data_IF_911053792481
#
_entry.id   IF_911053792481
#
_cell.length_a   1.000
_cell.length_b   1.000
_cell.length_c   1.000
_cell.angle_alpha   90.00
_cell.angle_beta   90.00
_cell.angle_gamma   90.00
#
_symmetry.space_group_name_H-M   'P 1'
#
loop_
_entity.id
_entity.type
_entity.pdbx_description
1 polymer ?
#
# COMPACT_ATOMS: atom_id res chain seq x y z
N UNK A 1 -7.62 40.48 4.37
CA UNK A 1 -6.50 39.56 4.32
C UNK A 1 -7.20 38.16 4.38
N UNK A 2 -6.97 37.41 3.19
CA UNK A 2 -7.68 35.79 2.76
C UNK A 2 -6.98 35.16 3.56
N UNK A 3 -7.20 34.81 4.46
CA UNK A 3 -6.80 33.39 5.37
C UNK A 3 -7.17 32.07 4.75
N UNK A 4 -6.13 31.20 3.92
CA UNK A 4 -6.15 29.79 3.65
C UNK A 4 -5.36 28.88 4.31
N UNK A 5 -5.99 28.82 5.53
CA UNK A 5 -5.27 27.34 5.89
C UNK A 5 -5.96 26.02 5.54
N UNK A 6 -5.16 25.57 4.45
CA UNK A 6 -5.11 24.35 4.07
C UNK A 6 -3.79 23.82 4.24
N UNK A 7 -3.70 22.59 5.21
CA UNK A 7 -2.52 22.10 5.21
C UNK A 7 -2.77 20.71 5.82
N UNK A 8 -3.48 20.12 5.45
CA UNK A 8 -3.71 18.43 5.69
C UNK A 8 -3.36 17.33 4.11
N UNK A 9 -2.12 17.71 3.85
CA UNK A 9 -1.36 16.66 2.86
C UNK A 9 -0.68 15.29 3.26
N UNK A 10 -1.77 14.43 3.68
CA UNK A 10 -1.81 13.24 3.44
C UNK A 10 -0.97 13.23 2.34
N UNK A 11 0.75 12.66 2.25
CA UNK A 11 1.37 12.55 0.98
C UNK A 11 1.02 12.30 -0.25
N UNK A 12 0.43 13.21 -0.85
CA UNK A 12 -0.05 13.92 -2.12
C UNK A 12 1.37 13.56 -2.75
N UNK A 13 1.47 11.75 -3.13
CA UNK A 13 2.23 11.31 -4.22
C UNK A 13 1.60 12.41 -5.33
N UNK A 14 1.98 12.80 -5.94
CA UNK A 14 1.55 13.53 -6.91
C UNK A 14 1.23 12.80 -8.24
N UNK A 15 0.23 12.33 -8.64
CA UNK A 15 -0.27 11.15 -9.34
C UNK A 15 0.37 12.24 -10.72
N UNK A 16 1.76 11.91 -11.25
CA UNK A 16 1.61 13.15 -12.39
C UNK A 16 0.63 12.01 -13.23
N UNK A 17 -0.02 13.26 -13.74
CA UNK A 17 -1.39 13.09 -15.14
C UNK A 17 0.35 12.85 -16.15
N UNK A 18 1.10 11.78 -15.92
CA UNK A 18 2.04 11.19 -17.11
C UNK A 18 1.42 10.39 -18.83
N UNK A 19 1.10 11.18 -19.37
CA UNK A 19 0.71 10.78 -20.56
C UNK A 19 1.09 9.49 -20.80
N UNK A 20 0.58 8.29 -21.12
CA UNK A 20 0.69 6.77 -21.55
C UNK A 20 1.64 6.89 -22.23
N UNK A 21 3.52 6.28 -21.74
CA UNK A 21 4.42 6.35 -22.20
C UNK A 21 4.51 4.73 -22.41
N UNK A 22 4.10 3.93 -23.01
CA UNK A 22 4.59 2.22 -22.90
C UNK A 22 6.00 2.37 -23.27
N UNK A 23 6.21 2.44 -21.46
CA UNK A 23 7.80 1.88 -21.63
C UNK A 23 8.16 0.20 -21.37
N UNK A 24 8.30 0.00 -22.25
CA UNK A 24 8.64 -1.46 -22.77
C UNK A 24 9.91 -2.05 -21.10
N UNK A 25 8.89 -2.73 -20.30
CA UNK A 25 9.64 -3.53 -19.47
C UNK A 25 10.24 -4.78 -19.97
N UNK A 26 11.31 -4.69 -19.88
CA UNK A 26 12.51 -5.60 -20.47
C UNK A 26 12.05 -6.26 -19.35
N UNK A 27 11.51 -7.41 -19.81
CA UNK A 27 11.11 -8.63 -19.09
C UNK A 27 12.58 -9.63 -18.86
N UNK A 28 13.34 -9.17 -17.53
CA UNK A 28 13.95 -10.11 -17.12
C UNK A 28 13.17 -11.54 -16.89
N UNK A 29 13.76 -12.31 -17.65
CA UNK A 29 13.39 -13.80 -18.20
C UNK A 29 14.09 -14.45 -16.72
N UNK A 30 13.77 -14.39 -15.62
CA UNK A 30 13.82 -15.69 -14.81
C UNK A 30 13.39 -17.13 -15.33
N UNK A 31 14.12 -17.65 -16.01
CA UNK A 31 13.83 -18.52 -16.93
C UNK A 31 13.90 -19.89 -15.64
N UNK A 32 13.17 -19.61 -14.35
CA UNK A 32 13.27 -21.38 -13.94
C UNK A 32 12.59 -22.08 -14.72
N UNK A 33 13.51 -22.97 -15.64
CA UNK A 33 12.81 -24.02 -16.16
C UNK A 33 13.00 -25.39 -15.01
N UNK A 34 12.00 -24.81 -14.32
CA UNK A 34 11.33 -26.14 -13.49
C UNK A 34 10.34 -26.35 -13.15
N UNK A 35 9.62 -27.28 -13.57
CA UNK A 35 8.62 -28.25 -13.13
C UNK A 35 7.51 -27.83 -12.04
N UNK A 36 6.33 -27.48 -12.20
CA UNK A 36 4.65 -27.39 -11.56
C UNK A 36 5.41 -27.12 -10.04
N UNK A 37 3.71 -26.06 -10.37
CA UNK A 37 3.28 -25.55 -8.70
C UNK A 37 4.44 -24.68 -7.74
N UNK A 38 3.29 -23.66 -7.44
CA UNK A 38 3.60 -22.36 -6.44
C UNK A 38 4.35 -21.30 -7.06
N UNK A 39 3.75 -20.42 -7.72
CA UNK A 39 4.11 -18.79 -7.73
C UNK A 39 2.37 -18.19 -7.86
N UNK A 40 1.75 -18.20 -6.10
CA UNK A 40 0.70 -17.78 -5.88
C UNK A 40 0.37 -16.62 -6.31
N UNK A 41 -0.79 -17.01 -7.82
CA UNK A 41 -1.86 -16.33 -8.13
C UNK A 41 -2.71 -15.80 -7.42
N UNK A 42 -2.83 -14.32 -6.93
CA UNK A 42 -3.85 -13.86 -5.97
C UNK A 42 -5.22 -13.89 -6.97
N UNK A 43 -5.72 -15.05 -6.53
CA UNK A 43 -7.68 -15.46 -6.51
C UNK A 43 -8.57 -14.19 -6.15
N UNK A 44 -8.82 -13.79 -6.45
CA UNK A 44 -10.17 -13.28 -5.21
C UNK A 44 -10.32 -13.64 -3.92
N UNK A 45 -11.16 -15.01 -3.93
CA UNK A 45 -11.18 -15.92 -2.77
C UNK A 45 -9.76 -16.34 -2.06
N UNK A 46 -8.63 -15.72 -2.09
CA UNK A 46 -7.85 -16.36 -1.60
C UNK A 46 -7.36 -14.87 -0.81
N UNK A 47 -8.10 -13.55 -1.01
CA UNK A 47 -8.06 -12.33 -0.33
C UNK A 47 -9.30 -12.53 0.81
N UNK A 48 -10.21 -13.34 0.62
CA UNK A 48 -10.89 -12.89 1.57
C UNK A 48 -10.97 -13.18 2.99
N UNK A 49 -11.40 -12.02 3.86
CA UNK A 49 -10.69 -12.43 5.22
C UNK A 49 -10.13 -10.83 5.87
N UNK A 50 -10.24 -10.92 7.38
CA UNK A 50 -9.09 -10.20 7.79
C UNK A 50 -7.60 -9.97 7.89
N UNK A 51 -6.79 -9.14 7.58
CA UNK A 51 -5.71 -8.96 7.72
C UNK A 51 -5.18 -8.09 7.93
N UNK A 52 -4.01 -7.83 9.11
CA UNK A 52 -3.21 -6.89 9.64
C UNK A 52 -2.22 -6.79 9.59
N UNK A 53 -1.73 -5.09 9.41
CA UNK A 53 -0.46 -4.85 9.14
C UNK A 53 0.48 -5.18 9.72
N UNK A 54 1.51 -6.07 9.09
CA UNK A 54 2.78 -6.72 9.93
C UNK A 54 3.69 -5.77 9.55
N UNK A 55 4.78 -5.12 8.43
CA UNK A 55 5.64 -4.37 8.56
C UNK A 55 5.06 -3.42 6.94
N UNK A 56 6.13 -2.76 6.78
CA UNK A 56 6.16 -1.87 5.73
C UNK A 56 7.92 -0.92 5.64
N UNK A 57 7.93 -1.43 4.45
CA UNK A 57 9.69 -0.91 4.19
C UNK A 57 9.54 -0.33 2.85
N UNK A 58 10.51 0.82 2.95
CA UNK A 58 10.77 1.84 1.71
C UNK A 58 12.02 1.42 1.15
N UNK A 59 12.59 1.17 -0.09
CA UNK A 59 13.61 0.42 -0.99
C UNK A 59 14.70 -0.75 0.12
N UNK A 60 13.26 -1.22 0.40
CA UNK A 60 14.00 -2.73 1.68
C UNK A 60 14.57 -2.23 2.91
N UNK A 61 14.59 -0.86 3.36
CA UNK A 61 14.90 -0.21 4.82
C UNK A 61 13.28 -0.51 5.53
N UNK A 62 13.35 -1.09 6.60
CA UNK A 62 12.49 -0.80 7.63
C UNK A 62 11.96 0.64 7.65
N UNK A 63 10.34 1.29 7.47
CA UNK A 63 9.52 2.78 8.21
C UNK A 63 10.45 3.41 9.02
N UNK A 64 10.83 2.38 10.14
CA UNK A 64 11.45 2.96 11.23
C UNK A 64 13.02 3.83 11.30
N UNK A 65 13.70 3.37 10.09
CA UNK A 65 14.98 3.65 9.62
C UNK A 65 15.04 5.37 9.38
N UNK A 66 13.63 5.30 8.65
CA UNK A 66 13.07 7.04 8.08
C UNK A 66 12.90 7.65 8.99
N UNK A 67 13.21 9.53 8.44
CA UNK A 67 12.22 10.55 8.98
C UNK A 67 11.95 11.45 8.37
N UNK A 68 10.95 11.95 8.94
CA UNK A 68 10.04 12.98 8.16
C UNK A 68 10.09 14.06 8.59
N UNK A 69 10.86 15.06 7.84
CA UNK A 69 10.49 16.50 8.75
C UNK A 69 11.12 16.58 9.94
N UNK A 70 13.00 15.95 9.94
CA UNK A 70 14.07 15.91 10.73
C UNK A 70 13.13 15.07 11.71
N UNK A 71 12.22 14.28 11.78
CA UNK A 71 11.52 13.12 13.25
C UNK A 71 11.83 11.69 12.21
N UNK A 72 11.51 10.72 13.35
CA UNK A 72 11.93 9.64 12.96
C UNK A 72 10.47 8.73 13.07
N UNK A 73 10.18 8.21 11.95
CA UNK A 73 8.51 7.89 11.12
C UNK A 73 8.36 7.08 12.71
N UNK A 74 7.92 7.50 13.44
CA UNK A 74 7.05 6.58 14.72
C UNK A 74 6.14 4.99 14.49
N UNK A 75 6.65 3.57 14.03
CA UNK A 75 5.53 3.23 13.90
C UNK A 75 5.20 3.24 15.68
N UNK A 76 4.31 3.99 15.93
CA UNK A 76 3.53 3.68 17.13
C UNK A 76 2.78 2.34 17.08
N UNK A 77 2.40 2.11 18.45
CA UNK A 77 1.39 0.85 18.02
C UNK A 77 0.39 1.25 17.04
N UNK A 78 -0.50 2.20 17.12
CA UNK A 78 -1.30 2.90 15.60
C UNK A 78 -1.00 2.45 14.78
N UNK A 79 -0.40 2.25 13.87
CA UNK A 79 0.49 1.63 12.21
C UNK A 79 -0.08 -0.19 12.56
N UNK A 80 0.50 -0.61 13.42
CA UNK A 80 0.28 -2.23 13.50
C UNK A 80 -1.68 -2.67 13.90
N UNK A 81 -2.26 -1.39 14.16
CA UNK A 81 -3.85 -1.55 14.32
C UNK A 81 -4.39 -1.68 12.89
N UNK A 82 -3.67 -1.25 11.75
CA UNK A 82 -3.96 -1.61 10.38
C UNK A 82 -4.42 -2.41 9.93
N UNK A 83 -5.64 -2.45 9.19
CA UNK A 83 -5.97 -3.66 8.96
C UNK A 83 -6.86 -3.63 7.77
N UNK A 84 -7.20 -4.81 6.78
CA UNK A 84 -7.96 -4.63 5.65
C UNK A 84 -8.82 -5.69 5.93
N UNK A 85 -10.18 -5.86 5.67
CA UNK A 85 -11.26 -6.83 5.49
C UNK A 85 -11.55 -6.88 3.94
N UNK A 86 -11.40 -8.00 3.40
CA UNK A 86 -11.75 -8.17 1.79
C UNK A 86 -13.13 -9.02 2.08
N UNK A 87 -13.77 -8.42 1.18
CA UNK A 87 -15.57 -9.73 1.16
C UNK A 87 -15.26 -9.92 -0.40
N UNK A 88 -16.13 -10.44 -1.24
CA UNK A 88 -16.20 -11.15 -2.49
C UNK A 88 -16.03 -10.02 -3.70
N UNK A 89 -16.30 -8.59 -3.14
CA UNK A 89 -16.44 -7.37 -4.04
C UNK A 89 -15.78 -6.23 -3.44
N UNK A 90 -15.54 -6.62 -1.98
CA UNK A 90 -15.15 -4.85 -1.68
C UNK A 90 -13.82 -5.09 -0.91
N UNK A 91 -13.26 -4.18 -0.68
CA UNK A 91 -12.21 -4.26 0.78
C UNK A 91 -12.83 -2.93 1.60
N UNK A 92 -12.63 -3.17 3.01
CA UNK A 92 -12.54 -1.63 3.50
C UNK A 92 -11.44 -2.14 4.54
N UNK A 93 -10.33 -0.77 4.24
CA UNK A 93 -9.52 -0.18 4.85
C UNK A 93 -9.79 0.59 6.24
N UNK A 94 -9.11 0.10 7.46
CA UNK A 94 -8.96 0.84 8.76
C UNK A 94 -7.83 1.55 8.49
N UNK A 95 -7.17 2.70 9.04
CA UNK A 95 -6.02 3.15 8.86
C UNK A 95 -5.87 3.90 10.52
N UNK A 96 -4.73 3.93 11.05
CA UNK A 96 -5.06 4.02 12.20
C UNK A 96 -3.46 5.17 12.35
N UNK A 97 -3.43 6.09 12.60
CA UNK A 97 -2.58 7.34 12.47
C UNK A 97 -2.49 8.10 14.22
N UNK A 98 -1.18 8.35 14.20
CA UNK A 98 -1.12 8.97 15.71
C UNK A 98 -1.64 10.80 15.15
N UNK A 99 -2.64 10.47 16.31
CA UNK A 99 -3.07 12.10 16.18
C UNK A 99 -1.99 13.02 16.31
N UNK A 100 -2.30 14.18 15.62
CA UNK A 100 -1.55 15.12 15.57
C UNK A 100 -1.52 16.20 16.67
N UNK A 101 -2.88 16.26 17.12
CA UNK A 101 -2.55 16.92 18.53
C UNK A 101 -2.50 15.95 19.89
N UNK A 102 -2.30 14.75 19.91
CA UNK A 102 -2.13 13.97 20.67
C UNK A 102 -1.48 12.76 20.66
N UNK A 103 -0.06 12.37 20.31
CA UNK A 103 0.37 11.65 19.99
C UNK A 103 0.57 9.99 20.68
N UNK A 104 -0.10 10.69 22.07
CA UNK A 104 -0.47 8.66 22.33
C UNK A 104 -1.86 8.52 21.67
N UNK A 105 -2.33 9.15 21.24
CA UNK A 105 -3.56 8.68 20.52
C UNK A 105 -3.79 8.69 18.95
N UNK A 106 -4.33 6.72 18.95
CA UNK A 106 -4.64 6.50 17.51
C UNK A 106 -5.85 7.35 17.05
N UNK A 107 -6.01 8.13 15.65
CA UNK A 107 -6.73 8.58 14.66
C UNK A 107 -7.38 7.36 14.00
N UNK A 108 -8.60 7.27 14.15
CA UNK A 108 -9.13 5.74 12.62
C UNK A 108 -9.36 6.66 11.60
N UNK A 109 -9.40 6.15 10.26
CA UNK A 109 -9.85 6.50 9.05
C UNK A 109 -10.14 5.40 8.44
N UNK A 110 -11.64 5.06 7.74
CA UNK A 110 -12.09 4.07 6.98
C UNK A 110 -12.39 4.38 5.64
N UNK A 111 -11.78 3.56 4.77
CA UNK A 111 -11.97 3.89 3.45
C UNK A 111 -12.43 2.23 2.72
N UNK A 112 -13.75 2.23 2.23
CA UNK A 112 -14.19 1.38 1.19
C UNK A 112 -14.07 1.38 -0.27
N UNK A 113 -13.98 0.29 -1.25
CA UNK A 113 -13.48 -0.13 -2.27
C UNK A 113 -13.71 -0.71 -3.14
N UNK A 114 -14.16 -1.02 -4.07
CA UNK A 114 -14.16 -1.83 -4.81
C UNK A 114 -13.19 -2.98 -5.35
N UNK A 115 -12.64 -3.57 -5.58
CA UNK A 115 -11.27 -4.60 -6.04
C UNK A 115 -11.65 -5.27 -7.31
N UNK A 116 -10.57 -5.66 -8.08
CA UNK A 116 -10.76 -6.81 -8.78
C UNK A 116 -9.04 -7.49 -8.87
N UNK A 117 -8.83 -8.40 -9.33
CA UNK A 117 -7.27 -8.75 -9.20
C UNK A 117 -7.24 -9.39 -10.57
N UNK A 118 -6.09 -9.84 -10.95
CA UNK A 118 -5.60 -10.14 -12.55
C UNK A 118 -4.12 -10.08 -12.23
N UNK A 119 -3.95 -11.38 -12.07
CA UNK A 119 -2.25 -12.56 -11.76
C UNK A 119 -1.89 -11.87 -10.53
N UNK A 120 -0.75 -11.25 -10.78
CA UNK A 120 -0.04 -9.88 -10.10
C UNK A 120 -0.48 -8.43 -9.57
N UNK A 121 -1.53 -8.49 -10.21
CA UNK A 121 -2.16 -6.84 -10.18
C UNK A 121 -3.36 -6.73 -9.46
N UNK A 122 -3.96 -5.82 -8.34
CA UNK A 122 -4.89 -5.42 -8.04
C UNK A 122 -5.28 -3.95 -8.41
N UNK A 123 -6.27 -4.18 -8.53
CA UNK A 123 -7.26 -2.55 -9.09
C UNK A 123 -8.51 -2.39 -7.84
N UNK A 124 -8.41 -1.29 -6.87
CA UNK A 124 -9.31 -0.69 -6.38
C UNK A 124 -9.66 0.41 -7.12
N UNK A 125 -11.10 0.37 -6.70
CA UNK A 125 -12.06 1.58 -7.54
C UNK A 125 -12.82 2.15 -5.83
N UNK A 126 -11.92 3.55 -5.38
CA UNK A 126 -13.31 4.33 -4.87
C UNK A 126 -13.75 5.21 -5.66
N UNK A 127 -14.47 5.99 -4.91
CA UNK A 127 -15.98 7.06 -5.40
C UNK A 127 -15.58 7.67 -6.42
N UNK A 128 -14.14 8.36 -6.22
CA UNK A 128 -13.73 9.37 -7.07
C UNK A 128 -11.90 8.88 -8.01
N UNK A 129 -11.63 8.13 -7.12
CA UNK A 129 -10.39 7.51 -7.80
C UNK A 129 -10.32 6.16 -7.76
N UNK A 130 -9.41 5.55 -9.02
CA UNK A 130 -9.36 4.29 -9.22
C UNK A 130 -7.53 4.18 -8.72
N UNK A 131 -7.07 2.85 -8.58
CA UNK A 131 -5.45 3.05 -8.42
C UNK A 131 -5.22 0.92 -8.40
N UNK A 132 -4.01 1.15 -8.94
CA UNK A 132 -3.84 -0.71 -9.06
C UNK A 132 -2.32 -0.42 -8.15
N UNK A 133 -1.82 -1.82 -7.99
CA UNK A 133 -0.89 -1.91 -7.18
C UNK A 133 -0.31 -3.87 -7.61
N UNK A 134 0.98 -3.60 -7.31
CA UNK A 134 1.42 -5.45 -7.09
C UNK A 134 0.78 -6.15 -6.09
N UNK A 135 0.13 -7.03 -6.42
CA UNK A 135 -0.02 -8.00 -5.26
C UNK A 135 0.30 -9.18 -5.01
N UNK A 136 0.84 -10.21 -3.85
CA UNK A 136 1.28 -11.57 -3.49
C UNK A 136 0.32 -11.81 -2.91
N UNK A 137 0.23 -13.14 -2.51
CA UNK A 137 -0.87 -13.71 -1.09
C UNK A 137 0.08 -15.32 -1.95
N UNK A 138 0.75 -15.57 -0.36
CA UNK A 138 1.67 -16.85 0.04
C UNK A 138 1.22 -17.08 1.09
N UNK A 139 0.39 -18.65 1.63
CA UNK A 139 0.13 -19.35 2.57
C UNK A 139 -0.81 -17.81 3.46
N UNK A 140 -0.26 -17.58 4.69
CA UNK A 140 -1.34 -16.26 5.02
C UNK A 140 -0.67 -15.19 5.20
N UNK A 141 0.30 -14.77 4.47
CA UNK A 141 0.81 -13.40 4.13
C UNK A 141 0.54 -13.02 2.78
N UNK A 142 0.20 -11.82 2.60
CA UNK A 142 -0.46 -10.85 1.50
C UNK A 142 0.73 -9.46 1.76
N UNK A 143 1.16 -9.72 0.51
CA UNK A 143 1.72 -8.38 0.05
C UNK A 143 1.39 -7.08 -0.32
N UNK A 144 1.58 -6.15 -0.82
CA UNK A 144 1.57 -5.00 -1.40
C UNK A 144 3.14 -4.36 -1.73
N UNK A 145 3.25 -4.34 -3.07
CA UNK A 145 3.85 -3.28 -3.69
C UNK A 145 4.08 -2.10 -4.14
N UNK A 146 3.93 -0.98 -4.10
CA UNK A 146 4.25 0.37 -5.09
C UNK A 146 4.85 1.27 -5.20
N UNK A 147 5.04 1.85 -6.39
CA UNK A 147 6.30 3.16 -6.48
C UNK A 147 5.64 4.49 -6.37
N UNK A 148 6.31 5.36 -5.79
CA UNK A 148 5.96 6.46 -5.91
C UNK A 148 7.23 7.63 -6.02
N UNK A 149 7.41 8.95 -6.45
CA UNK A 149 8.14 9.46 -6.41
C UNK A 149 8.02 10.66 -5.29
N UNK A 150 8.93 11.02 -4.18
CA UNK A 150 9.54 12.36 -3.43
C UNK A 150 9.25 13.26 -4.00
N UNK A 151 9.15 14.44 -3.08
CA UNK A 151 9.39 16.19 -3.79
C UNK A 151 10.52 15.77 -4.63
N UNK A 152 11.39 15.22 -4.93
CA UNK A 152 12.81 15.51 -5.50
C UNK A 152 12.76 14.47 -6.61
N UNK A 153 11.92 14.01 -6.93
CA UNK A 153 11.55 13.30 -8.30
C UNK A 153 12.76 11.68 -8.18
N UNK A 154 12.84 11.14 -6.68
CA UNK A 154 13.53 10.35 -6.48
C UNK A 154 12.60 8.91 -6.77
N UNK A 155 12.35 8.16 -7.50
CA UNK A 155 11.76 6.78 -7.04
C UNK A 155 12.06 6.23 -5.90
N UNK A 156 10.34 5.66 -5.41
CA UNK A 156 11.22 4.72 -4.02
C UNK A 156 9.88 4.10 -4.10
N UNK A 157 10.56 2.37 -4.07
CA UNK A 157 9.37 1.52 -4.02
C UNK A 157 8.92 0.97 -2.31
N UNK A 158 7.81 1.03 -1.85
CA UNK A 158 7.26 1.01 -0.30
C UNK A 158 6.64 -0.30 -0.66
N UNK A 159 7.14 -1.59 0.35
CA UNK A 159 6.47 -2.65 0.54
C UNK A 159 5.73 -2.79 1.72
N UNK A 160 4.15 -3.59 1.79
CA UNK A 160 3.57 -3.38 3.23
C UNK A 160 3.23 -5.09 3.03
N UNK A 161 3.21 -5.58 3.95
CA UNK A 161 3.22 -6.84 4.44
C UNK A 161 1.98 -6.70 5.58
N UNK A 162 0.99 -8.14 5.41
CA UNK A 162 -0.11 -8.25 6.10
C UNK A 162 -0.17 -9.72 6.13
N UNK A 163 -0.70 -10.52 7.89
CA UNK A 163 -1.06 -11.70 7.86
C UNK A 163 -2.56 -11.49 8.10
N UNK A 164 -2.71 -12.88 7.90
CA UNK A 164 -4.20 -13.49 7.89
C UNK A 164 -4.77 -13.56 8.83
N UNK A 165 -5.77 -13.14 9.56
CA UNK A 165 -6.42 -13.25 11.32
C UNK A 165 -6.93 -14.66 11.17
#
# INVERSE_FOLDING_TARGET
MKNKNKNVAWATFRTATQLVAIMAVILVTLIACGKSDSGGSADNKNLIGTWKLESRTIDGKDIKDFTYKGQKIREDDCYKMNKLVFTDKEVVAYSYNPSITNINQCEEEVATSSYVVSGNTIVFKGKEKAGSTTISVVGNKLTFSYSGEDDEGNKHTSVETYVKQ
#
